data_IF_907042285676
#
_entry.id   IF_907042285676
#
_cell.length_a   1.000
_cell.length_b   1.000
_cell.length_c   1.000
_cell.angle_alpha   90.00
_cell.angle_beta   90.00
_cell.angle_gamma   90.00
#
_symmetry.space_group_name_H-M   'P 1'
#
loop_
_entity.id
_entity.type
_entity.pdbx_description
1 polymer ?
#
# COMPACT_ATOMS: atom_id res chain seq x y z
N UNK A 1 9.97 -29.88 1.96
CA UNK A 1 9.40 -29.64 3.26
C UNK A 1 10.80 -28.79 4.09
N UNK A 2 12.06 -28.79 3.76
CA UNK A 2 12.85 -27.35 4.13
C UNK A 2 12.26 -26.23 3.20
N UNK A 3 12.18 -26.40 1.61
CA UNK A 3 11.78 -24.78 0.73
C UNK A 3 10.00 -24.53 2.15
N UNK A 4 9.46 -25.16 2.13
CA UNK A 4 8.03 -24.84 2.96
C UNK A 4 8.34 -24.16 4.19
N UNK A 5 9.34 -25.37 5.25
CA UNK A 5 9.87 -24.73 6.82
C UNK A 5 10.69 -23.34 6.46
N UNK A 6 11.33 -22.81 5.66
CA UNK A 6 12.11 -21.73 5.00
C UNK A 6 10.95 -20.18 4.75
N UNK A 7 9.98 -20.82 3.90
CA UNK A 7 9.36 -19.92 3.53
C UNK A 7 8.03 -19.40 4.98
N UNK A 8 8.06 -20.20 5.93
CA UNK A 8 6.97 -20.19 7.05
C UNK A 8 7.77 -19.58 8.43
N UNK A 9 9.12 -19.25 8.18
CA UNK A 9 9.50 -19.16 9.56
C UNK A 9 9.79 -17.69 10.03
N UNK A 10 9.03 -16.84 9.24
CA UNK A 10 8.71 -15.34 9.17
C UNK A 10 8.03 -14.87 10.27
N UNK A 11 7.96 -13.88 11.19
CA UNK A 11 6.88 -13.20 11.85
C UNK A 11 5.59 -13.33 10.96
N UNK A 12 5.68 -12.51 10.02
CA UNK A 12 4.72 -12.15 9.17
C UNK A 12 4.15 -13.74 8.63
N UNK A 13 4.78 -14.36 7.88
CA UNK A 13 4.71 -15.64 7.09
C UNK A 13 3.84 -16.64 8.47
N UNK A 14 4.46 -16.16 9.61
CA UNK A 14 3.57 -16.90 10.69
C UNK A 14 2.32 -16.93 10.68
N UNK A 15 2.39 -15.48 10.59
CA UNK A 15 0.76 -14.75 10.98
C UNK A 15 -0.63 -15.27 9.86
N UNK A 16 0.38 -15.12 8.74
CA UNK A 16 -0.24 -15.60 7.51
C UNK A 16 -1.14 -16.77 7.33
N UNK A 17 -0.18 -17.50 7.86
CA UNK A 17 -0.47 -18.99 8.03
C UNK A 17 -1.41 -19.50 8.93
N UNK A 18 -1.45 -19.03 10.25
CA UNK A 18 -2.68 -18.86 11.11
C UNK A 18 -3.73 -18.28 10.64
N UNK A 19 -3.62 -17.17 9.67
CA UNK A 19 -4.64 -16.43 9.22
C UNK A 19 -5.38 -17.45 8.08
N UNK A 20 -4.76 -17.99 7.49
CA UNK A 20 -5.27 -18.78 5.97
C UNK A 20 -5.83 -20.20 7.49
N UNK A 21 -4.98 -20.76 8.37
CA UNK A 21 -6.31 -22.07 9.18
C UNK A 21 -7.35 -21.60 9.74
N UNK A 22 -7.43 -20.61 9.84
CA UNK A 22 -8.56 -20.14 10.83
C UNK A 22 -9.84 -19.01 9.76
N UNK A 23 -9.21 -19.02 8.77
CA UNK A 23 -10.12 -19.16 7.15
C UNK A 23 -10.87 -20.34 6.85
N UNK A 24 -10.23 -21.20 7.24
CA UNK A 24 -10.85 -22.47 6.81
C UNK A 24 -11.51 -22.97 8.00
N UNK A 25 -11.59 -22.67 9.06
CA UNK A 25 -12.12 -23.14 10.23
C UNK A 25 -13.82 -22.24 10.19
N UNK A 26 -13.94 -20.59 9.97
CA UNK A 26 -14.94 -20.37 9.44
C UNK A 26 -16.14 -20.36 8.44
N UNK A 27 -14.82 -21.34 7.50
CA UNK A 27 -15.88 -21.53 5.90
C UNK A 27 -17.20 -21.82 6.19
N UNK A 28 -17.71 -22.62 7.05
CA UNK A 28 -19.33 -23.11 7.13
C UNK A 28 -20.17 -21.71 7.65
N UNK A 29 -19.67 -21.00 8.65
CA UNK A 29 -20.54 -19.64 9.73
C UNK A 29 -20.36 -19.03 8.06
N UNK A 30 -19.56 -18.65 7.58
CA UNK A 30 -19.14 -17.78 5.87
C UNK A 30 -20.52 -18.10 4.89
N UNK A 31 -20.45 -19.64 5.00
CA UNK A 31 -21.18 -20.22 4.22
C UNK A 31 -23.45 -19.96 4.40
N UNK A 32 -22.87 -20.26 6.37
CA UNK A 32 -24.40 -19.99 6.94
C UNK A 32 -24.84 -18.28 6.80
N UNK A 33 -24.18 -17.86 6.81
CA UNK A 33 -24.55 -15.98 6.90
C UNK A 33 -25.05 -15.90 4.94
N UNK A 34 -24.35 -16.25 4.30
CA UNK A 34 -24.85 -16.33 3.02
C UNK A 34 -25.65 -17.14 2.40
N UNK A 35 -26.76 -17.34 3.39
CA UNK A 35 -27.96 -18.45 3.19
C UNK A 35 -28.54 -18.25 1.78
N UNK A 36 -29.30 -19.48 1.13
CA UNK A 36 -29.92 -19.51 0.39
C UNK A 36 -31.53 -18.42 0.54
N UNK A 37 -31.40 -18.08 1.75
CA UNK A 37 -32.55 -17.40 2.30
C UNK A 37 -32.69 -15.87 1.61
N UNK A 38 -31.82 -15.26 1.57
CA UNK A 38 -30.62 -13.95 0.87
C UNK A 38 -30.94 -14.03 -0.73
N UNK A 39 -31.43 -15.21 -1.49
CA UNK A 39 -31.10 -15.11 -2.75
C UNK A 39 -32.54 -14.09 -3.55
N UNK A 40 -33.71 -14.42 -2.82
CA UNK A 40 -34.33 -13.49 -3.52
C UNK A 40 -34.61 -12.20 -3.19
N UNK A 41 -33.88 -11.82 -2.14
CA UNK A 41 -33.32 -10.50 -1.84
C UNK A 41 -32.01 -9.70 -2.56
N UNK A 42 -31.25 -10.71 -3.05
CA UNK A 42 -30.45 -10.32 -4.02
C UNK A 42 -31.06 -10.07 -4.89
N UNK A 43 -31.75 -10.89 -5.79
CA UNK A 43 -32.24 -10.62 -6.82
C UNK A 43 -33.42 -9.77 -7.32
N UNK A 44 -33.73 -9.24 -6.11
CA UNK A 44 -34.67 -7.92 -5.97
C UNK A 44 -33.58 -6.74 -6.52
N UNK A 45 -32.39 -6.87 -5.31
CA UNK A 45 -31.34 -5.69 -5.30
C UNK A 45 -30.99 -5.54 -6.75
N UNK A 46 -30.64 -6.75 -7.48
CA UNK A 46 -29.78 -6.85 -8.99
C UNK A 46 -31.02 -6.56 -9.94
N UNK A 47 -32.17 -6.37 -9.45
CA UNK A 47 -33.30 -6.02 -10.45
C UNK A 47 -33.47 -4.77 -10.34
N UNK A 48 -33.46 -3.92 -9.70
CA UNK A 48 -33.30 -2.80 -9.00
C UNK A 48 -32.27 -2.07 -9.14
N UNK A 49 -31.48 -2.50 -9.78
CA UNK A 49 -29.94 -2.10 -9.74
C UNK A 49 -29.92 -1.33 -11.50
N UNK A 50 -29.44 0.14 -11.98
CA UNK A 50 -29.18 -0.24 -13.22
C UNK A 50 -27.65 0.53 -13.49
N UNK A 51 -27.22 -0.11 -13.89
CA UNK A 51 -27.56 -1.50 -14.68
C UNK A 51 -27.17 -2.83 -13.96
N UNK A 52 -27.77 -3.77 -14.15
CA UNK A 52 -28.28 -4.56 -13.23
C UNK A 52 -26.66 -5.51 -13.09
N UNK A 53 -25.67 -5.54 -13.73
CA UNK A 53 -24.53 -6.12 -13.56
C UNK A 53 -23.88 -5.48 -11.81
N UNK A 54 -23.81 -4.15 -12.28
CA UNK A 54 -23.58 -3.32 -11.17
C UNK A 54 -23.66 -4.10 -9.22
N UNK A 55 -25.06 -4.97 -9.08
CA UNK A 55 -25.30 -5.59 -8.16
C UNK A 55 -24.26 -7.02 -7.80
N UNK A 56 -23.63 -7.33 -8.93
CA UNK A 56 -22.65 -8.23 -8.45
C UNK A 56 -20.98 -7.72 -8.20
N UNK A 57 -20.89 -6.67 -8.21
CA UNK A 57 -19.57 -5.79 -7.22
C UNK A 57 -19.71 -5.87 -6.13
N UNK A 58 -20.88 -5.95 -5.27
CA UNK A 58 -21.33 -5.71 -4.15
C UNK A 58 -21.09 -6.49 -3.09
N UNK A 59 -21.30 -8.14 -3.77
CA UNK A 59 -20.70 -9.31 -3.32
C UNK A 59 -19.45 -9.48 -2.84
N UNK A 60 -18.65 -9.41 -3.43
CA UNK A 60 -17.06 -9.75 -3.45
C UNK A 60 -16.35 -8.99 -1.66
N UNK A 61 -17.30 -7.54 -1.57
CA UNK A 61 -16.37 -6.63 -0.64
C UNK A 61 -17.19 -7.13 0.80
N UNK A 62 -18.52 -7.89 0.62
CA UNK A 62 -19.38 -8.50 1.78
C UNK A 62 -18.99 -9.41 2.07
N UNK A 63 -18.27 -10.33 1.77
CA UNK A 63 -17.89 -11.67 1.90
C UNK A 63 -16.37 -11.26 2.81
N UNK A 64 -15.82 -10.63 1.71
CA UNK A 64 -14.09 -9.46 2.35
C UNK A 64 -14.34 -9.25 3.67
N UNK A 65 -15.08 -8.34 3.93
CA UNK A 65 -15.65 -8.06 5.29
C UNK A 65 -16.06 -9.28 5.90
N UNK A 66 -17.16 -10.14 5.73
CA UNK A 66 -17.15 -11.02 7.04
C UNK A 66 -15.62 -11.94 7.59
N UNK A 67 -14.47 -12.18 6.14
CA UNK A 67 -13.68 -12.82 6.49
C UNK A 67 -12.89 -11.85 7.45
N UNK A 68 -12.10 -10.62 7.39
CA UNK A 68 -11.57 -9.70 8.18
C UNK A 68 -12.58 -9.51 9.38
N UNK A 69 -13.91 -9.41 9.60
CA UNK A 69 -14.43 -9.57 11.21
C UNK A 69 -13.96 -11.12 11.79
N UNK A 70 -14.06 -12.15 11.14
CA UNK A 70 -13.85 -13.18 11.53
C UNK A 70 -12.48 -13.58 11.99
N UNK A 71 -11.17 -12.48 11.37
CA UNK A 71 -10.01 -13.33 11.63
C UNK A 71 -9.67 -11.68 13.02
N UNK A 72 -10.52 -10.97 12.87
CA UNK A 72 -10.43 -9.78 14.06
C UNK A 72 -10.97 -10.35 15.32
N UNK A 73 -11.90 -11.51 15.32
CA UNK A 73 -12.87 -11.63 16.31
C UNK A 73 -12.18 -12.78 17.06
N UNK A 74 -11.03 -13.54 16.18
CA UNK A 74 -10.11 -14.41 17.19
C UNK A 74 -8.37 -14.09 17.34
N UNK A 75 -8.15 -13.01 18.03
CA UNK A 75 -7.30 -12.45 18.03
C UNK A 75 -5.49 -12.85 17.62
N UNK A 76 -5.65 -12.80 15.84
CA UNK A 76 -5.09 -12.78 15.24
C UNK A 76 -3.49 -12.25 15.74
N UNK A 77 -3.77 -11.17 16.52
CA UNK A 77 -3.06 -10.18 16.89
C UNK A 77 -1.55 -10.73 18.19
N UNK A 78 -2.04 -12.23 18.07
CA UNK A 78 -1.36 -13.06 18.85
C UNK A 78 -0.33 -13.26 18.60
N UNK A 79 -0.28 -13.47 17.17
CA UNK A 79 1.16 -13.94 16.37
C UNK A 79 1.82 -12.86 15.90
N UNK A 80 1.71 -11.63 16.22
CA UNK A 80 2.42 -10.21 16.26
C UNK A 80 2.33 -10.10 17.95
N UNK A 81 2.25 -10.38 18.59
CA UNK A 81 2.24 -9.95 19.97
C UNK A 81 3.91 -9.73 21.07
N UNK A 82 3.85 -8.87 21.43
CA UNK A 82 4.91 -8.75 22.21
C UNK A 82 5.83 -9.70 22.46
N UNK A 83 5.35 -10.80 23.44
CA UNK A 83 5.76 -12.58 23.19
C UNK A 83 6.16 -13.17 21.90
N UNK A 84 5.48 -12.89 21.02
CA UNK A 84 5.76 -13.68 19.35
C UNK A 84 7.53 -12.98 18.95
N UNK A 85 7.04 -11.35 19.42
CA UNK A 85 8.33 -10.37 19.20
C UNK A 85 9.58 -10.96 19.70
N UNK A 86 9.30 -11.02 20.76
CA UNK A 86 10.72 -11.13 21.94
C UNK A 86 11.11 -12.79 21.46
N UNK A 87 10.35 -13.51 21.00
CA UNK A 87 10.46 -15.31 20.56
C UNK A 87 11.23 -14.83 19.58
N UNK A 88 10.79 -14.34 18.73
CA UNK A 88 11.36 -14.09 17.08
C UNK A 88 12.58 -13.26 16.94
N UNK A 89 13.08 -12.31 17.99
CA UNK A 89 14.32 -11.96 18.02
C UNK A 89 15.12 -12.76 18.74
N UNK A 90 15.36 -13.53 19.20
CA UNK A 90 15.30 -14.60 20.18
C UNK A 90 16.00 -15.55 19.03
N UNK A 91 15.60 -16.38 18.30
CA UNK A 91 15.50 -17.27 17.58
C UNK A 91 16.11 -16.68 16.35
N UNK A 92 16.38 -15.53 16.04
CA UNK A 92 17.10 -15.04 15.01
C UNK A 92 18.70 -14.80 14.85
N UNK A 93 19.32 -15.04 16.15
CA UNK A 93 20.55 -16.10 16.42
C UNK A 93 21.56 -14.68 16.24
N UNK A 94 20.71 -13.57 16.65
CA UNK A 94 21.44 -12.29 16.30
C UNK A 94 22.45 -12.42 17.37
N UNK A 95 23.80 -12.11 17.20
CA UNK A 95 25.32 -12.40 18.18
C UNK A 95 25.15 -10.92 18.98
N UNK A 96 25.11 -10.95 20.07
CA UNK A 96 24.91 -9.67 20.85
C UNK A 96 26.10 -8.45 20.41
N UNK A 97 27.42 -9.10 20.17
CA UNK A 97 28.33 -7.94 19.58
C UNK A 97 28.37 -7.64 17.93
N UNK A 98 27.38 -8.41 17.24
CA UNK A 98 26.83 -8.05 15.76
C UNK A 98 25.88 -6.63 15.86
N UNK A 99 24.69 -6.94 16.72
CA UNK A 99 24.03 -5.94 16.96
C UNK A 99 24.68 -4.63 17.27
N UNK A 100 25.28 -5.16 18.57
CA UNK A 100 25.73 -4.03 19.44
C UNK A 100 26.46 -2.94 18.33
N UNK A 101 27.10 -3.55 16.78
CA UNK A 101 28.40 -2.90 15.96
C UNK A 101 26.88 -2.39 15.32
N UNK A 102 26.56 -2.77 14.53
CA UNK A 102 25.17 -2.56 13.55
C UNK A 102 24.21 -1.26 13.95
N UNK A 103 23.96 -1.10 15.42
CA UNK A 103 23.03 -0.14 16.37
C UNK A 103 24.26 1.36 16.17
N UNK A 104 25.96 1.06 16.16
CA UNK A 104 26.77 1.80 16.15
C UNK A 104 27.56 1.96 17.49
N UNK A 105 28.65 3.06 17.37
CA UNK A 105 29.90 3.32 17.94
C UNK A 105 29.09 3.53 19.60
N UNK A 106 29.85 2.73 20.38
CA UNK A 106 29.30 3.65 22.23
C UNK A 106 27.95 2.01 22.99
N UNK A 107 27.31 1.83 21.89
CA UNK A 107 26.65 0.24 22.71
C UNK A 107 27.76 -0.43 23.04
N UNK A 108 26.71 -0.79 23.99
CA UNK A 108 27.65 -2.15 24.95
C UNK A 108 26.86 -3.49 24.60
N UNK A 109 27.55 -4.55 24.29
CA UNK A 109 26.73 -5.76 23.87
C UNK A 109 25.87 -6.30 24.44
N UNK A 110 26.19 -6.30 26.12
CA UNK A 110 24.75 -6.71 27.05
C UNK A 110 23.62 -5.70 27.02
N UNK A 111 23.50 -5.38 26.78
CA UNK A 111 22.69 -3.48 26.29
C UNK A 111 22.01 -3.65 24.94
N UNK A 112 22.22 -3.75 23.78
CA UNK A 112 21.71 -3.99 22.53
C UNK A 112 20.85 -4.98 22.46
N UNK A 113 20.28 -6.10 22.69
CA UNK A 113 19.07 -6.80 22.40
C UNK A 113 17.98 -6.16 23.27
N UNK A 114 18.19 -5.72 24.62
CA UNK A 114 17.23 -5.04 25.49
C UNK A 114 16.79 -3.46 24.86
N UNK A 115 17.53 -3.13 24.63
CA UNK A 115 17.64 -1.64 23.55
C UNK A 115 16.53 -2.01 22.35
N UNK A 116 17.08 -3.09 22.09
CA UNK A 116 15.78 -3.34 20.36
C UNK A 116 14.86 -3.70 21.16
N UNK A 117 14.44 -4.31 21.54
CA UNK A 117 13.73 -4.80 22.08
C UNK A 117 12.64 -4.26 22.76
N UNK A 118 13.01 -2.97 23.55
CA UNK A 118 12.49 -1.72 23.93
C UNK A 118 11.97 -0.99 22.97
N UNK A 119 12.58 -0.97 21.91
CA UNK A 119 12.22 0.18 20.41
C UNK A 119 11.14 -0.58 20.07
N UNK A 120 11.17 -1.83 19.49
CA UNK A 120 10.10 -3.02 18.70
C UNK A 120 9.05 -2.82 19.73
N UNK A 121 8.66 -3.14 20.99
CA UNK A 121 7.49 -3.35 21.92
C UNK A 121 7.09 -2.23 22.44
N UNK A 122 7.35 -0.90 22.64
CA UNK A 122 7.18 0.44 23.24
C UNK A 122 7.55 1.30 22.21
N UNK A 123 8.02 1.02 21.27
CA UNK A 123 7.99 2.32 19.99
C UNK A 123 9.03 3.46 20.43
N UNK A 124 9.09 3.92 19.48
CA UNK A 124 10.73 4.86 19.74
C UNK A 124 10.24 6.17 20.64
N UNK A 125 9.33 6.78 20.96
CA UNK A 125 9.12 7.75 22.08
C UNK A 125 9.50 7.08 23.05
N UNK A 126 8.87 6.13 23.61
CA UNK A 126 9.25 5.27 24.74
C UNK A 126 10.51 5.26 25.12
N UNK A 127 11.36 4.92 24.15
CA UNK A 127 12.81 4.67 23.81
C UNK A 127 13.80 5.61 24.16
N UNK A 128 13.59 7.25 23.19
CA UNK A 128 13.81 8.38 23.51
C UNK A 128 13.90 8.87 25.20
N UNK A 129 12.18 7.98 26.15
CA UNK A 129 12.30 8.77 27.30
C UNK A 129 12.84 7.46 28.37
N UNK A 130 12.95 6.04 27.50
CA UNK A 130 13.90 5.43 28.44
C UNK A 130 15.51 6.13 28.49
N UNK A 131 15.79 6.51 27.61
CA UNK A 131 17.39 7.29 27.43
C UNK A 131 17.73 8.23 27.97
N UNK A 132 16.41 9.48 28.38
CA UNK A 132 16.70 10.35 29.45
C UNK A 132 17.90 10.66 29.84
N UNK A 133 19.35 10.58 29.76
CA UNK A 133 20.24 10.91 31.37
C UNK A 133 21.24 9.48 30.79
N UNK A 134 21.36 8.73 29.64
CA UNK A 134 22.54 7.70 29.04
C UNK A 134 22.68 8.73 27.46
N UNK A 135 23.05 9.80 28.03
CA UNK A 135 24.10 10.25 27.17
C UNK A 135 25.33 9.83 26.33
N UNK A 136 25.49 9.26 24.89
CA UNK A 136 26.61 9.37 24.97
C UNK A 136 26.96 8.11 23.33
N UNK A 137 25.98 7.65 23.15
CA UNK A 137 26.38 6.74 21.74
C UNK A 137 25.60 6.58 20.90
N UNK A 138 25.58 6.26 19.63
CA UNK A 138 25.24 6.25 18.33
C UNK A 138 23.48 5.51 18.33
N UNK A 139 23.15 4.78 18.96
CA UNK A 139 22.17 4.43 18.87
C UNK A 139 21.10 5.24 19.48
N UNK A 140 21.36 6.03 20.55
CA UNK A 140 20.54 7.11 21.08
C UNK A 140 20.31 8.03 20.31
N UNK A 141 21.31 8.42 19.74
CA UNK A 141 21.31 10.25 18.52
C UNK A 141 20.48 9.45 17.40
N UNK A 142 20.73 7.94 17.21
CA UNK A 142 19.95 7.78 15.94
C UNK A 142 18.10 7.55 15.94
N UNK A 143 18.08 6.83 17.64
CA UNK A 143 16.42 6.77 17.75
C UNK A 143 16.01 7.80 17.99
N UNK A 144 16.59 9.31 18.39
CA UNK A 144 15.93 10.40 18.25
C UNK A 144 15.86 10.87 17.46
N UNK A 145 16.91 11.19 16.32
CA UNK A 145 16.39 11.28 14.98
C UNK A 145 15.19 10.40 14.30
N UNK A 146 14.96 9.54 14.48
CA UNK A 146 14.36 8.94 13.48
C UNK A 146 12.63 9.33 14.24
N UNK A 147 12.64 9.60 15.61
CA UNK A 147 11.07 10.07 16.46
C UNK A 147 11.11 11.54 15.83
N UNK A 148 12.02 12.17 15.27
CA UNK A 148 12.02 13.19 15.23
C UNK A 148 11.73 13.95 13.42
N UNK A 149 11.93 11.86 12.46
CA UNK A 149 11.53 12.02 11.19
C UNK A 149 12.52 12.68 10.01
N UNK A 150 14.01 12.59 10.93
CA UNK A 150 15.26 13.09 10.29
C UNK A 150 16.08 12.59 10.23
N UNK A 151 16.20 10.98 10.94
CA UNK A 151 16.70 9.46 10.42
C UNK A 151 16.57 8.84 9.41
N UNK A 152 17.46 7.72 9.23
CA UNK A 152 17.26 6.78 8.13
C UNK A 152 16.05 5.96 8.40
N UNK A 153 14.89 6.40 7.68
CA UNK A 153 13.88 5.28 8.02
C UNK A 153 14.24 4.08 8.06
N UNK A 154 15.44 3.43 7.38
CA UNK A 154 15.79 1.76 7.59
C UNK A 154 16.24 1.73 9.11
N UNK A 155 17.02 2.58 9.65
CA UNK A 155 18.06 1.76 10.56
C UNK A 155 17.82 1.18 11.11
N UNK A 156 16.39 0.84 11.77
CA UNK A 156 16.17 -0.52 13.06
C UNK A 156 16.28 -1.76 11.79
N UNK A 157 15.30 -1.85 10.66
CA UNK A 157 15.43 -2.94 9.83
C UNK A 157 17.53 -3.04 9.37
N UNK A 158 17.82 -1.85 9.31
CA UNK A 158 19.37 -2.23 9.02
C UNK A 158 20.26 -2.93 10.09
N UNK A 159 20.02 -2.53 11.56
CA UNK A 159 20.20 -3.57 12.82
C UNK A 159 19.86 -4.63 12.88
N UNK A 160 19.08 -5.05 12.08
CA UNK A 160 18.10 -6.50 12.22
C UNK A 160 18.39 -7.59 11.24
N UNK A 161 19.01 -6.86 10.02
CA UNK A 161 19.67 -7.57 8.70
C UNK A 161 21.14 -7.24 8.37
N UNK A 162 21.69 -8.54 7.62
CA UNK A 162 22.55 -9.17 7.20
C UNK A 162 23.54 -7.84 6.58
N UNK A 163 23.14 -7.34 5.66
CA UNK A 163 23.23 -6.08 5.08
C UNK A 163 22.59 -5.09 4.75
N UNK A 164 22.84 -3.62 4.45
CA UNK A 164 21.96 -2.44 4.22
C UNK A 164 21.19 -2.45 3.17
N UNK A 165 21.55 -3.42 1.92
CA UNK A 165 20.84 -3.33 0.98
C UNK A 165 19.29 -3.80 1.17
N UNK A 166 19.56 -4.95 1.94
CA UNK A 166 18.72 -5.99 2.05
C UNK A 166 17.43 -5.67 2.90
N UNK A 167 17.91 -4.59 3.88
CA UNK A 167 17.01 -3.83 4.71
C UNK A 167 16.49 -2.95 3.92
N UNK A 168 16.96 -1.84 3.05
CA UNK A 168 16.27 -1.15 2.69
C UNK A 168 15.23 -1.59 1.45
N UNK A 169 15.45 -2.75 0.60
CA UNK A 169 14.88 -3.62 0.14
C UNK A 169 13.80 -3.96 0.37
N UNK A 170 13.60 -4.51 1.85
CA UNK A 170 12.67 -5.12 2.93
C UNK A 170 11.83 -3.98 3.44
N UNK A 171 12.43 -2.95 3.51
CA UNK A 171 11.12 -1.77 4.12
C UNK A 171 10.39 -1.29 2.58
N UNK A 172 11.02 -0.95 1.48
CA UNK A 172 10.56 -1.07 0.42
C UNK A 172 9.45 -1.96 -0.37
N UNK A 173 9.77 -3.45 -0.10
CA UNK A 173 9.01 -4.64 -0.16
C UNK A 173 7.79 -4.40 0.62
N UNK A 174 8.10 -3.77 1.77
CA UNK A 174 6.78 -3.50 2.90
C UNK A 174 5.65 -2.63 2.68
N UNK A 175 6.80 -1.32 2.02
CA UNK A 175 6.06 -0.33 1.92
C UNK A 175 5.00 -0.73 0.94
N UNK A 176 5.88 -1.21 -0.30
CA UNK A 176 4.67 -1.64 -1.64
C UNK A 176 3.68 -2.70 -1.52
N UNK A 177 3.94 -3.42 -0.58
CA UNK A 177 2.64 -4.39 0.17
C UNK A 177 1.42 -3.96 1.19
N UNK A 178 1.62 -2.60 1.41
CA UNK A 178 0.63 -1.97 2.05
C UNK A 178 0.09 -0.97 1.47
N UNK A 179 0.82 -0.50 0.61
CA UNK A 179 0.11 0.93 -0.79
C UNK A 179 -0.51 0.55 -2.09
N UNK A 180 -0.09 -0.63 -2.19
CA UNK A 180 0.00 -1.32 -3.73
C UNK A 180 -1.37 -2.73 -3.32
N UNK A 181 -1.86 -2.72 -4.60
CA UNK A 181 -2.81 -4.13 -4.60
C UNK A 181 -1.73 -5.35 -5.28
N UNK A 182 -2.11 -6.40 -4.66
CA UNK A 182 -1.27 -7.45 -5.29
C UNK A 182 -2.38 -7.95 -5.88
N UNK A 183 -1.54 -8.53 -7.29
CA UNK A 183 -2.65 -9.19 -8.19
C UNK A 183 -2.08 -10.68 -8.16
N UNK A 184 -2.90 -11.80 -8.34
CA UNK A 184 -2.30 -13.38 -8.38
C UNK A 184 -3.25 -13.75 -9.49
N UNK A 185 -3.28 -13.09 -11.13
CA UNK A 185 -3.49 -13.57 -12.30
C UNK A 185 -5.33 -13.43 -12.11
N UNK A 186 -5.75 -12.79 -12.89
CA UNK A 186 -7.30 -12.28 -13.49
C UNK A 186 -8.38 -11.41 -11.49
N UNK A 187 -9.08 -10.66 -12.70
CA UNK A 187 -9.24 -10.26 -13.30
C UNK A 187 -8.76 -9.12 -14.49
N UNK A 188 -8.33 -8.60 -15.54
CA UNK A 188 -7.45 -7.27 -16.62
C UNK A 188 -7.74 -6.24 -15.28
N UNK A 189 -6.88 -5.50 -15.57
CA UNK A 189 -6.61 -4.23 -14.73
C UNK A 189 -8.30 -3.41 -15.61
N UNK A 190 -9.08 -2.73 -14.25
CA UNK A 190 -9.67 -1.68 -15.06
C UNK A 190 -9.45 -0.13 -14.40
N UNK A 191 -9.42 0.93 -15.26
CA UNK A 191 -9.08 1.83 -15.42
C UNK A 191 -10.01 2.94 -14.07
N UNK A 192 -9.66 3.05 -13.05
CA UNK A 192 -10.57 3.58 -11.82
C UNK A 192 -9.37 4.39 -11.17
N UNK A 193 -9.72 5.27 -9.95
CA UNK A 193 -9.21 5.85 -8.95
C UNK A 193 -8.00 5.44 -8.32
N UNK A 194 -7.07 5.74 -8.80
CA UNK A 194 -5.90 4.92 -7.72
C UNK A 194 -4.70 4.15 -8.97
N UNK A 195 -5.44 3.48 -10.24
CA UNK A 195 -4.70 3.35 -11.26
C UNK A 195 -3.45 4.45 -12.12
N UNK A 196 -1.87 3.94 -11.50
CA UNK A 196 -1.10 4.04 -12.38
C UNK A 196 -1.08 3.63 -13.70
N UNK A 197 -0.78 4.65 -14.93
CA UNK A 197 -0.29 3.98 -15.87
C UNK A 197 0.90 4.84 -15.81
N UNK A 198 1.85 4.19 -17.48
CA UNK A 198 2.59 5.02 -17.92
C UNK A 198 2.40 5.35 -19.46
N UNK A 199 3.27 6.08 -20.00
CA UNK A 199 3.07 6.21 -21.65
C UNK A 199 4.87 6.37 -22.23
N UNK A 200 5.00 5.90 -23.03
CA UNK A 200 6.52 6.33 -23.82
C UNK A 200 7.58 4.83 -22.66
N UNK A 201 8.40 4.43 -23.16
CA UNK A 201 9.37 3.72 -22.33
C UNK A 201 10.97 4.63 -22.31
N UNK A 202 11.65 3.81 -20.99
CA UNK A 202 12.66 3.66 -21.02
C UNK A 202 13.24 5.01 -20.13
N UNK A 203 13.99 5.62 -20.33
CA UNK A 203 13.68 7.35 -19.74
C UNK A 203 13.05 8.58 -20.40
N UNK A 204 11.91 8.09 -21.02
CA UNK A 204 11.43 9.22 -21.93
C UNK A 204 9.61 8.64 -21.34
N UNK A 205 9.87 7.75 -20.42
CA UNK A 205 8.69 7.15 -20.27
C UNK A 205 8.08 8.21 -18.65
N UNK A 206 6.38 8.34 -19.02
CA UNK A 206 5.54 9.97 -18.21
C UNK A 206 4.74 8.83 -17.60
N UNK A 207 4.69 9.11 -16.45
CA UNK A 207 4.09 8.01 -15.45
C UNK A 207 2.26 9.05 -15.09
N UNK A 208 1.06 8.57 -14.88
CA UNK A 208 0.02 8.98 -14.78
C UNK A 208 -0.82 8.74 -13.73
N UNK A 209 -1.33 9.54 -12.78
CA UNK A 209 -2.22 8.47 -11.55
C UNK A 209 -3.35 9.31 -11.96
N UNK A 210 -4.31 8.05 -12.02
CA UNK A 210 -6.07 8.73 -11.76
C UNK A 210 -6.29 8.55 -10.77
N UNK A 211 -7.50 9.67 -10.22
CA UNK A 211 -7.70 10.39 -9.26
C UNK A 211 -9.16 10.48 -9.94
N UNK A 212 -9.59 10.23 -10.73
CA UNK A 212 -11.39 10.38 -10.93
C UNK A 212 -12.36 9.06 -9.50
N UNK A 213 -13.14 10.05 -9.27
CA UNK A 213 -13.98 8.80 -8.19
C UNK A 213 -14.37 7.74 -8.63
N UNK A 214 -14.55 6.60 -7.81
CA UNK A 214 -14.69 5.22 -8.27
C UNK A 214 -16.32 5.10 -9.15
N UNK A 215 -17.41 6.25 -9.00
CA UNK A 215 -18.96 5.58 -9.09
C UNK A 215 -18.59 6.44 -10.57
N UNK A 216 -17.37 7.17 -10.74
CA UNK A 216 -17.17 8.06 -12.37
C UNK A 216 -16.58 7.30 -13.30
N UNK A 217 -15.99 5.82 -13.01
CA UNK A 217 -15.02 5.00 -13.84
C UNK A 217 -16.02 3.94 -14.05
N UNK A 218 -17.36 3.72 -14.02
CA UNK A 218 -18.54 2.81 -14.22
C UNK A 218 -19.16 3.25 -15.29
N UNK A 219 -20.36 2.95 -15.87
CA UNK A 219 -20.91 3.48 -17.07
C UNK A 219 -20.68 4.05 -17.51
N UNK A 220 -19.57 4.15 -18.73
CA UNK A 220 -18.76 4.99 -19.38
C UNK A 220 -19.69 4.94 -20.65
N UNK A 221 -20.16 6.04 -21.36
CA UNK A 221 -20.74 6.10 -22.34
C UNK A 221 -20.11 5.90 -23.49
N UNK A 222 -20.65 4.62 -24.53
CA UNK A 222 -19.72 4.24 -25.83
C UNK A 222 -19.42 5.58 -26.41
N UNK A 223 -19.38 6.69 -26.57
CA UNK A 223 -18.49 7.46 -26.83
C UNK A 223 -17.29 8.16 -26.00
N UNK A 224 -16.75 7.08 -25.16
CA UNK A 224 -15.72 7.09 -24.16
C UNK A 224 -15.83 8.56 -23.07
N UNK A 225 -15.20 8.78 -22.25
CA UNK A 225 -15.05 9.81 -21.10
C UNK A 225 -13.93 10.26 -20.87
N UNK A 226 -13.15 11.20 -20.54
CA UNK A 226 -12.28 12.26 -19.92
C UNK A 226 -12.13 11.50 -18.59
N UNK A 227 -10.67 10.94 -18.17
CA UNK A 227 -10.23 10.47 -16.87
C UNK A 227 -9.23 11.55 -16.55
N UNK A 228 -9.70 11.87 -14.93
CA UNK A 228 -8.83 12.98 -14.76
C UNK A 228 -7.17 12.06 -14.09
N UNK A 229 -6.56 12.64 -14.64
CA UNK A 229 -5.06 12.30 -14.36
C UNK A 229 -3.92 13.38 -13.18
N UNK A 230 -3.22 13.13 -12.73
CA UNK A 230 -2.15 14.10 -12.22
C UNK A 230 -0.99 13.16 -12.71
N UNK A 231 0.00 14.31 -13.24
CA UNK A 231 1.65 13.46 -13.32
C UNK A 231 2.08 13.55 -12.17
N UNK A 232 3.20 12.10 -12.36
CA UNK A 232 4.00 11.89 -11.56
C UNK A 232 5.55 11.87 -11.89
N UNK A 233 6.18 12.08 -11.51
CA UNK A 233 7.50 12.25 -11.36
C UNK A 233 8.46 11.62 -10.41
N UNK A 234 9.81 11.50 -11.00
CA UNK A 234 10.65 10.77 -9.68
C UNK A 234 11.58 11.94 -9.01
N UNK A 235 11.37 11.67 -7.38
CA UNK A 235 11.77 12.46 -6.50
C UNK A 235 11.98 11.86 -5.18
N UNK A 236 12.85 12.78 -4.52
CA UNK A 236 13.39 12.07 -3.00
C UNK A 236 12.45 12.03 -1.87
N UNK A 237 11.02 12.10 -2.07
CA UNK A 237 10.23 12.08 -1.25
C UNK A 237 8.88 11.64 -1.45
N UNK A 238 8.63 10.09 -1.98
CA UNK A 238 7.81 9.40 -2.67
C UNK A 238 6.29 9.72 -2.23
N UNK A 239 5.31 10.35 -3.17
CA UNK A 239 3.78 9.85 -2.67
C UNK A 239 3.54 7.59 -3.00
N UNK A 240 3.94 7.57 -3.70
CA UNK A 240 3.33 6.53 -4.40
C UNK A 240 5.02 6.12 -4.54
N UNK A 241 5.32 4.27 -4.02
CA UNK A 241 6.28 3.31 -3.98
C UNK A 241 5.69 2.11 -4.84
N UNK A 242 6.00 2.12 -6.32
CA UNK A 242 5.95 0.51 -7.04
C UNK A 242 7.03 -0.35 -7.44
N UNK A 243 6.67 -1.37 -7.84
CA UNK A 243 8.17 -2.66 -8.09
C UNK A 243 8.55 -3.56 -6.90
N UNK A 244 9.44 -4.49 -6.95
CA UNK A 244 9.58 -5.18 -6.38
C UNK A 244 11.19 -5.39 -6.63
N UNK A 245 11.93 -6.58 -5.78
CA UNK A 245 13.21 -6.60 -5.38
C UNK A 245 14.08 -7.12 -7.14
N UNK A 246 13.25 -7.93 -7.69
CA UNK A 246 14.01 -8.37 -9.08
C UNK A 246 13.78 -7.12 -10.22
N UNK A 247 12.79 -6.76 -10.45
CA UNK A 247 12.65 -5.81 -10.95
C UNK A 247 12.62 -4.13 -10.74
N UNK A 248 13.39 -3.68 -9.79
CA UNK A 248 13.53 -2.35 -8.94
C UNK A 248 12.72 -2.12 -8.40
N UNK A 249 12.87 -0.85 -7.32
CA UNK A 249 11.93 0.05 -7.07
C UNK A 249 11.60 1.39 -7.61
N UNK A 250 10.51 2.21 -7.96
CA UNK A 250 10.28 3.46 -8.33
C UNK A 250 9.56 4.33 -7.09
N UNK A 251 10.71 4.81 -7.31
CA UNK A 251 10.06 6.50 -6.19
C UNK A 251 9.14 7.01 -6.95
N UNK A 252 8.19 7.65 -6.42
CA UNK A 252 7.16 8.30 -7.88
C UNK A 252 6.49 9.44 -6.46
N UNK A 253 6.92 10.60 -7.27
CA UNK A 253 6.26 12.07 -6.62
C UNK A 253 4.75 12.40 -7.32
N UNK A 254 3.66 12.47 -6.87
CA UNK A 254 2.41 13.09 -7.50
C UNK A 254 2.50 14.56 -7.40
N UNK A 255 2.28 15.36 -8.87
CA UNK A 255 1.95 16.52 -8.97
C UNK A 255 1.02 17.00 -8.73
N UNK A 256 0.41 17.39 -7.93
CA UNK A 256 -1.34 18.02 -6.84
C UNK A 256 -1.54 19.39 -7.64
N UNK A 257 -0.51 19.66 -8.74
CA UNK A 257 -0.91 21.23 -8.85
C UNK A 257 -1.85 20.79 -10.29
N UNK A 258 -3.43 21.96 -10.06
CA UNK A 258 -4.64 21.97 -10.51
C UNK A 258 -4.23 21.86 -12.56
N UNK A 259 -3.27 23.01 -13.03
CA UNK A 259 -2.97 23.20 -13.86
C UNK A 259 -2.52 22.24 -14.51
N UNK A 260 -1.83 21.72 -14.16
CA UNK A 260 -0.63 20.30 -14.56
C UNK A 260 -1.58 18.70 -14.54
N UNK A 261 -2.72 18.64 -14.06
CA UNK A 261 -3.82 17.62 -14.68
C UNK A 261 -4.00 17.29 -16.17
N UNK A 262 -3.98 16.18 -16.43
CA UNK A 262 -4.16 16.04 -17.89
C UNK A 262 -5.39 15.00 -17.60
N UNK A 263 -6.21 15.13 -18.91
CA UNK A 263 -7.85 14.71 -19.36
C UNK A 263 -6.99 13.73 -20.44
N UNK A 264 -7.39 12.38 -20.02
CA UNK A 264 -7.37 11.45 -20.96
C UNK A 264 -8.44 10.48 -21.34
N UNK A 265 -9.20 10.71 -22.56
CA UNK A 265 -10.04 9.61 -23.18
C UNK A 265 -9.77 8.61 -23.07
N UNK A 266 -10.52 7.78 -22.33
CA UNK A 266 -11.09 6.31 -22.62
C UNK A 266 -12.01 5.74 -23.35
N UNK A 267 -12.41 4.51 -24.42
CA UNK A 267 -13.49 4.32 -24.58
C UNK A 267 -13.83 3.02 -23.65
N UNK A 268 -15.35 2.26 -23.27
CA UNK A 268 -15.23 1.58 -22.71
C UNK A 268 -15.09 0.19 -23.69
N UNK A 269 -15.41 -0.58 -22.53
CA UNK A 269 -15.84 -2.04 -23.04
C UNK A 269 -17.32 -2.50 -23.47
N UNK A 270 -18.08 -2.51 -24.68
CA UNK A 270 -19.07 -2.34 -24.99
C UNK A 270 -20.29 -3.29 -24.11
N UNK A 271 -19.72 -4.17 -23.07
CA UNK A 271 -20.37 -5.25 -22.54
C UNK A 271 -20.96 -4.68 -21.19
N UNK A 272 -19.78 -3.77 -19.96
CA UNK A 272 -19.75 -3.94 -19.21
C UNK A 272 -20.08 -1.74 -18.84
N UNK A 273 -19.37 -1.22 -19.65
CA UNK A 273 -19.27 -0.14 -19.42
C UNK A 273 -18.32 0.41 -18.58
N UNK A 274 -17.27 -0.69 -18.99
CA UNK A 274 -15.91 -0.22 -17.93
C UNK A 274 -14.72 -0.12 -18.96
N UNK A 275 -13.70 0.61 -18.40
CA UNK A 275 -12.71 0.64 -19.33
C UNK A 275 -11.43 -0.56 -19.07
N UNK A 276 -11.47 -1.34 -19.62
CA UNK A 276 -10.66 -2.89 -19.28
C UNK A 276 -9.25 -2.81 -20.14
N UNK A 277 -8.12 -2.82 -19.69
CA UNK A 277 -6.63 -3.25 -20.59
C UNK A 277 -6.89 -4.23 -20.65
N UNK A 278 -5.94 -4.35 -22.36
CA UNK A 278 -5.96 -5.70 -22.92
C UNK A 278 -4.64 -6.05 -22.75
N UNK A 279 -4.45 -7.43 -23.05
CA UNK A 279 -2.88 -7.60 -22.53
C UNK A 279 -2.33 -7.87 -24.29
N UNK A 280 -1.21 -7.35 -24.02
CA UNK A 280 -0.25 -7.39 -25.33
C UNK A 280 0.98 -7.81 -24.86
N UNK A 281 1.47 -8.55 -25.44
CA UNK A 281 3.44 -8.97 -24.67
C UNK A 281 3.78 -9.14 -23.55
N UNK A 282 2.30 -9.74 -22.12
CA UNK A 282 2.90 -9.69 -21.33
C UNK A 282 2.70 -8.41 -20.73
N UNK A 283 2.28 -7.27 -21.48
CA UNK A 283 2.11 -6.18 -20.71
C UNK A 283 0.50 -5.34 -20.43
N UNK A 284 0.04 -5.21 -19.68
CA UNK A 284 -1.72 -4.64 -20.06
C UNK A 284 -1.62 -3.50 -19.89
N UNK A 285 -2.37 -2.74 -21.41
CA UNK A 285 -2.28 -1.56 -22.34
C UNK A 285 -3.86 -1.00 -21.85
N UNK A 286 -4.10 -0.01 -21.75
CA UNK A 286 -5.54 0.74 -22.08
C UNK A 286 -5.10 1.97 -23.36
N UNK A 287 -5.69 1.44 -24.20
CA UNK A 287 -5.70 1.94 -25.45
C UNK A 287 -6.45 3.72 -25.32
N UNK A 288 -6.07 4.43 -25.76
CA UNK A 288 -6.64 6.09 -25.37
C UNK A 288 -7.76 6.27 -26.98
N UNK A 289 -8.83 6.69 -26.66
CA UNK A 289 -10.08 6.90 -27.39
C UNK A 289 -9.44 7.57 -28.78
N UNK A 290 -8.06 8.43 -29.25
CA UNK A 290 -7.46 8.57 -30.43
C UNK A 290 -6.67 7.60 -31.23
N UNK A 291 -7.07 6.17 -30.59
CA UNK A 291 -6.13 4.98 -31.69
C UNK A 291 -4.85 5.59 -31.48
N UNK A 292 -4.38 6.22 -31.07
CA UNK A 292 -2.88 7.08 -31.12
C UNK A 292 -1.39 6.83 -29.91
N UNK A 293 -2.58 6.57 -28.94
CA UNK A 293 -1.52 6.50 -27.43
C UNK A 293 -1.95 5.13 -26.80
N UNK A 294 -1.18 4.36 -26.53
CA UNK A 294 -1.47 3.27 -25.63
C UNK A 294 -0.51 3.50 -24.20
N UNK A 295 -1.32 3.44 -23.47
CA UNK A 295 -0.78 3.73 -21.82
C UNK A 295 -0.72 1.99 -21.07
N UNK A 296 1.06 1.86 -20.68
CA UNK A 296 0.84 0.64 -20.16
C UNK A 296 0.56 0.75 -18.60
N UNK A 297 -0.23 -0.61 -17.91
CA UNK A 297 -0.66 -0.14 -16.48
C UNK A 297 0.34 -0.57 -15.85
N UNK A 298 0.56 -0.24 -14.79
CA UNK A 298 1.93 -0.33 -13.48
C UNK A 298 1.28 -0.72 -12.43
N UNK A 299 0.56 -0.21 -12.10
CA UNK A 299 -0.08 -1.01 -10.57
C UNK A 299 -1.45 -0.37 -10.25
N UNK A 300 -2.21 -0.61 -9.28
CA UNK A 300 -3.44 -0.07 -8.42
C UNK A 300 -2.97 0.07 -6.92
N UNK A 301 -3.32 1.39 -6.89
CA UNK A 301 -3.18 1.68 -4.93
C UNK A 301 -4.58 1.05 -4.23
N UNK A 302 -3.75 0.60 -3.08
CA UNK A 302 -5.41 0.27 -2.17
C UNK A 302 -5.94 1.36 -2.14
N UNK A 303 -7.47 1.13 -2.08
CA UNK A 303 -8.78 2.33 -1.58
C UNK A 303 -8.33 3.38 -1.21
N UNK A 304 -7.50 3.02 0.32
CA UNK A 304 -7.98 4.32 1.49
C UNK A 304 -6.02 5.17 0.81
N UNK A 305 -5.30 4.88 0.27
CA UNK A 305 -4.42 5.20 -0.36
C UNK A 305 -4.40 6.40 -2.01
N UNK A 306 -5.15 5.43 -2.37
CA UNK A 306 -5.80 6.50 -3.88
C UNK A 306 -6.87 7.43 -3.27
N UNK A 307 -7.76 7.24 -2.29
CA UNK A 307 -8.73 8.29 -1.70
C UNK A 307 -8.02 9.37 -0.75
N UNK A 308 -6.99 8.94 -0.63
CA UNK A 308 -6.04 10.00 0.02
C UNK A 308 -5.36 11.23 -0.86
N UNK A 309 -4.76 10.44 -1.50
CA UNK A 309 -4.54 11.40 -2.93
C UNK A 309 -4.88 12.46 -3.72
N UNK A 310 -6.30 11.52 -3.77
CA UNK A 310 -7.57 12.33 -4.71
C UNK A 310 -7.89 13.32 -3.68
N UNK A 311 -8.16 13.23 -2.14
CA UNK A 311 -8.03 14.51 -1.38
C UNK A 311 -7.19 15.50 -1.21
N UNK A 312 -5.55 15.11 -1.21
CA UNK A 312 -4.84 16.32 -1.28
C UNK A 312 -4.75 17.01 -2.81
N UNK A 313 -5.46 16.45 -3.74
CA UNK A 313 -5.32 16.81 -5.08
C UNK A 313 -6.90 17.94 -4.83
N UNK A 314 -7.81 17.87 -4.53
CA UNK A 314 -9.24 18.04 -4.02
C UNK A 314 -8.60 19.36 -3.12
N UNK A 315 -8.16 19.28 -2.22
CA UNK A 315 -7.34 20.27 -1.35
C UNK A 315 -6.84 21.54 -2.58
N UNK A 316 -6.32 21.31 -3.24
CA UNK A 316 -5.41 22.03 -3.93
C UNK A 316 -6.71 23.19 -4.88
N UNK A 317 -7.50 21.85 -5.65
CA UNK A 317 -8.48 22.88 -6.47
C UNK A 317 -9.73 23.21 -5.70
N UNK A 318 -9.72 23.28 -4.18
CA UNK A 318 -10.41 23.78 -3.33
C UNK A 318 -10.15 25.38 -2.69
N UNK A 319 -9.02 25.26 -3.23
CA UNK A 319 -8.33 26.85 -2.08
C UNK A 319 -9.14 27.97 -2.63
N UNK A 320 -9.61 28.91 -1.57
CA UNK A 320 -10.07 29.81 -1.97
C UNK A 320 -9.67 31.16 -2.34
N UNK A 321 -9.86 31.68 -3.41
CA UNK A 321 -8.95 32.44 -3.91
C UNK A 321 -9.58 33.66 -3.30
N UNK A 322 -8.77 34.02 -2.10
CA UNK A 322 -8.90 35.10 -0.91
C UNK A 322 -8.36 36.75 -1.81
N UNK A 323 -9.05 37.82 -2.63
CA UNK A 323 -7.80 38.95 -2.26
C UNK A 323 -8.17 39.81 -1.49
N UNK A 324 -7.42 39.38 -0.59
CA UNK A 324 -6.81 40.01 1.09
C UNK A 324 -6.44 41.58 0.71
N UNK A 325 -6.87 42.05 1.63
CA UNK A 325 -5.41 43.52 1.42
C UNK A 325 -3.89 43.10 1.96
N UNK A 326 -3.22 43.28 1.39
CA UNK A 326 -1.80 43.58 1.40
C UNK A 326 -1.09 44.01 2.84
N UNK A 327 -2.06 44.95 3.42
CA UNK A 327 -1.89 45.02 4.69
C UNK A 327 -2.85 43.66 5.97
N UNK A 328 -3.38 43.31 5.65
CA UNK A 328 -3.65 41.75 6.37
C UNK A 328 -2.97 41.20 6.37
N UNK A 329 -2.73 40.46 4.96
CA UNK A 329 -1.40 39.82 4.48
C UNK A 329 0.00 39.51 5.23
N UNK A 330 0.51 40.97 5.71
CA UNK A 330 1.72 41.58 6.23
C UNK A 330 1.70 41.47 7.83
N UNK A 331 0.69 41.18 8.88
CA UNK A 331 0.52 41.31 10.08
C UNK A 331 1.30 39.82 10.45
#
# INVERSE_FOLDING_TARGET
MLEFSSLCSGLLSNAALAALGEIRTITHRVIGKFSRKLDEAYLNHRALTNPSEEAESHVIPLIADEIQDALEGRGMHRFLSESAIEMWLSDKGLVPSELASRMGSGVAEDSAFDRMLLVVKKGLQASVEAEEGHGGDKWTSNIKKLNENKGDPSYITKCLTKNDVDAENSDRAFSVLTSIRSRYETPPPQLRMGTLISEGEGEDMAYFLCVQPLCDCVRIPSAGRDFVFLRVGKKSSPDVLVGNVDDGFHELKVDYSPHNSVHLRFSPKKSTGDVIAKEKNGKWLFSGDDGKRDFSWIADLKPAHAQRIANKYATQVSRVGLTESEWIRRQ
#
